data_IF_657598612472
#
_entry.id   IF_657598612472
#
_cell.length_a   1.000
_cell.length_b   1.000
_cell.length_c   1.000
_cell.angle_alpha   90.00
_cell.angle_beta   90.00
_cell.angle_gamma   90.00
#
_symmetry.space_group_name_H-M   'P 1'
#
loop_
_entity.id
_entity.type
_entity.pdbx_description
1 polymer ?
#
# COMPACT_ATOMS: atom_id res chain seq x y z
N UNK A 1 67.09 -22.05 -27.86
CA UNK A 1 67.10 -21.41 -26.56
C UNK A 1 65.15 -21.06 -27.30
N UNK A 2 64.45 -21.67 -27.05
CA UNK A 2 63.03 -21.92 -26.92
C UNK A 2 61.51 -20.71 -26.32
N UNK A 3 61.68 -19.47 -27.06
CA UNK A 3 60.88 -18.69 -26.44
C UNK A 3 59.21 -18.68 -26.62
N UNK A 4 58.41 -19.45 -25.36
CA UNK A 4 57.44 -19.67 -25.78
C UNK A 4 55.87 -17.96 -25.57
N UNK A 5 55.21 -18.37 -26.59
CA UNK A 5 54.41 -17.42 -26.88
C UNK A 5 53.52 -17.06 -25.24
N UNK A 6 53.78 -15.40 -24.49
CA UNK A 6 52.51 -15.54 -23.82
C UNK A 6 51.20 -15.45 -23.97
N UNK A 7 50.57 -16.18 -23.62
CA UNK A 7 49.14 -16.03 -24.06
C UNK A 7 48.61 -14.64 -23.40
N UNK A 8 48.56 -13.76 -23.40
CA UNK A 8 47.93 -12.57 -23.29
C UNK A 8 45.93 -12.68 -22.92
N UNK A 9 46.07 -13.15 -21.66
CA UNK A 9 44.14 -13.10 -21.06
C UNK A 9 43.96 -11.81 -20.62
N UNK A 10 43.01 -11.36 -22.01
CA UNK A 10 42.04 -10.01 -20.99
C UNK A 10 41.34 -10.84 -20.57
N UNK A 11 41.23 -10.11 -19.02
CA UNK A 11 40.24 -10.26 -18.19
C UNK A 11 39.14 -9.19 -18.13
N UNK A 12 38.42 -9.26 -19.44
CA UNK A 12 37.25 -8.10 -18.86
C UNK A 12 36.59 -8.40 -17.83
N UNK A 13 36.86 -7.55 -16.81
CA UNK A 13 35.88 -6.98 -15.44
C UNK A 13 34.81 -6.06 -16.01
N UNK A 14 33.74 -6.93 -16.07
CA UNK A 14 32.20 -6.54 -15.73
C UNK A 14 31.77 -5.79 -14.03
N UNK A 15 32.43 -4.57 -14.08
CA UNK A 15 31.75 -4.22 -12.99
C UNK A 15 30.02 -3.32 -13.34
N UNK A 16 29.62 -5.07 -12.47
CA UNK A 16 27.94 -4.50 -12.29
C UNK A 16 27.53 -4.07 -11.02
N UNK A 17 27.46 -2.47 -11.68
CA UNK A 17 26.56 -1.63 -10.54
C UNK A 17 25.60 -1.82 -10.37
N UNK A 18 25.02 -2.31 -8.83
CA UNK A 18 23.62 -2.14 -8.86
C UNK A 18 23.00 -1.07 -8.97
N UNK A 19 22.70 -1.35 -9.49
CA UNK A 19 21.17 0.22 -10.18
C UNK A 19 20.54 -0.04 -9.30
N UNK A 20 20.68 1.04 -7.88
CA UNK A 20 19.16 1.22 -7.42
C UNK A 20 17.90 1.61 -8.19
N UNK A 21 17.00 1.02 -8.14
CA UNK A 21 15.94 0.84 -9.06
C UNK A 21 15.35 1.34 -7.74
N UNK A 22 14.94 3.00 -7.77
CA UNK A 22 14.28 3.51 -7.31
C UNK A 22 12.68 3.33 -7.87
N UNK A 23 11.96 2.28 -7.23
CA UNK A 23 10.17 2.37 -8.14
C UNK A 23 9.79 3.47 -7.05
N UNK A 24 9.82 4.60 -7.69
CA UNK A 24 8.44 5.50 -7.70
C UNK A 24 7.14 5.02 -8.07
N UNK A 25 6.49 4.17 -7.17
CA UNK A 25 4.81 4.31 -6.94
C UNK A 25 4.59 5.04 -7.15
N UNK A 26 3.74 5.34 -8.87
CA UNK A 26 3.29 5.99 -8.93
C UNK A 26 1.64 6.00 -8.68
N UNK A 27 1.64 6.54 -7.86
CA UNK A 27 -0.10 7.02 -7.34
C UNK A 27 -1.21 6.74 -8.10
N UNK A 28 -1.01 7.65 -9.46
CA UNK A 28 -2.40 7.53 -10.49
C UNK A 28 -2.13 6.49 -11.28
N UNK A 29 -1.23 5.84 -11.56
CA UNK A 29 -0.76 4.76 -12.31
C UNK A 29 -1.65 3.53 -11.31
N UNK A 30 -1.54 3.43 -10.01
CA UNK A 30 -2.06 2.43 -9.27
C UNK A 30 -3.75 2.99 -9.00
N UNK A 31 -4.04 3.72 -8.31
CA UNK A 31 -5.25 4.31 -8.14
C UNK A 31 -6.56 4.87 -8.97
N UNK A 32 -7.41 4.71 -9.37
CA UNK A 32 -8.19 5.64 -10.22
C UNK A 32 -9.21 6.22 -9.35
N UNK A 33 -8.60 7.82 -9.58
CA UNK A 33 -9.54 8.95 -8.68
C UNK A 33 -10.83 8.92 -9.56
N UNK A 34 -10.96 8.12 -10.31
CA UNK A 34 -12.63 8.26 -10.94
C UNK A 34 -13.48 7.35 -10.57
N UNK A 35 -12.88 6.31 -9.71
CA UNK A 35 -13.74 5.31 -8.54
C UNK A 35 -13.81 5.10 -7.37
N UNK A 36 -14.58 6.12 -7.14
CA UNK A 36 -14.26 6.46 -5.53
C UNK A 36 -15.73 5.31 -4.83
N UNK A 37 -14.72 4.61 -4.51
CA UNK A 37 -15.54 3.00 -3.64
C UNK A 37 -16.33 3.72 -2.38
N UNK A 38 -17.67 3.12 -1.20
CA UNK A 38 -17.52 2.61 -0.05
C UNK A 38 -17.87 1.84 0.14
N UNK A 39 -17.16 1.24 1.54
CA UNK A 39 -17.72 -0.20 1.75
C UNK A 39 -17.29 -0.13 3.18
N UNK A 40 -18.56 -0.58 3.69
CA UNK A 40 -18.53 -1.34 5.05
C UNK A 40 -18.39 -2.86 5.73
N UNK A 41 -17.47 -3.19 6.39
CA UNK A 41 -17.05 -4.28 6.79
C UNK A 41 -16.25 -4.34 8.12
N UNK A 42 -15.56 -5.55 8.77
CA UNK A 42 -15.26 -5.88 9.66
C UNK A 42 -13.57 -5.89 9.13
N UNK A 43 -12.76 -4.98 10.14
CA UNK A 43 -11.47 -5.34 10.28
C UNK A 43 -10.26 -6.57 10.46
N UNK A 44 -9.98 -7.40 9.81
CA UNK A 44 -9.36 -8.51 10.24
C UNK A 44 -8.01 -8.00 10.68
N UNK A 45 -7.04 -7.66 9.80
CA UNK A 45 -5.68 -6.98 10.48
C UNK A 45 -5.55 -5.61 10.10
N UNK A 46 -4.12 -5.22 10.95
CA UNK A 46 -3.78 -4.11 10.43
C UNK A 46 -2.22 -4.40 10.74
N UNK A 47 -1.20 -3.57 9.80
CA UNK A 47 0.18 -3.39 9.41
C UNK A 47 0.93 -1.93 9.64
N UNK A 48 1.30 -1.86 10.76
CA UNK A 48 1.99 -0.60 10.47
C UNK A 48 3.12 -0.61 10.58
N UNK A 49 3.64 -0.63 8.92
CA UNK A 49 4.87 -0.93 8.33
C UNK A 49 4.72 0.31 7.15
N UNK A 50 6.69 0.40 7.10
CA UNK A 50 6.69 1.82 6.54
C UNK A 50 6.59 1.00 5.05
N UNK A 51 6.81 1.81 3.61
CA UNK A 51 6.13 2.98 3.39
C UNK A 51 4.82 3.38 4.01
N UNK A 52 3.81 2.66 3.76
CA UNK A 52 2.49 2.44 3.58
C UNK A 52 2.25 1.61 5.07
N UNK A 53 0.97 2.14 5.94
CA UNK A 53 0.47 1.15 6.76
C UNK A 53 -0.70 0.70 5.83
N UNK A 54 -0.88 -0.41 6.04
CA UNK A 54 -2.31 -1.23 5.69
C UNK A 54 -3.20 -1.60 6.55
N UNK A 55 -4.37 -2.17 6.38
CA UNK A 55 -5.71 -2.68 6.97
C UNK A 55 -6.47 -3.34 6.13
N UNK A 56 -7.15 -4.47 6.20
CA UNK A 56 -7.65 -5.33 5.93
C UNK A 56 -9.25 -5.66 6.52
N UNK A 57 -9.94 -5.82 5.44
CA UNK A 57 -11.87 -5.33 5.81
C UNK A 57 -12.79 -6.97 4.97
N UNK A 58 -12.86 -7.54 5.84
CA UNK A 58 -14.07 -8.27 5.19
C UNK A 58 -15.48 -7.57 4.86
N UNK A 59 -15.71 -7.83 3.37
CA UNK A 59 -17.10 -6.99 3.44
C UNK A 59 -17.95 -7.79 2.95
N UNK A 60 -19.05 -8.14 3.10
CA UNK A 60 -20.10 -8.31 2.01
C UNK A 60 -20.22 -8.10 0.95
N UNK A 61 -20.22 -8.78 -0.32
CA UNK A 61 -20.57 -8.35 -1.62
C UNK A 61 -22.24 -7.96 -1.83
N UNK A 62 -22.44 -7.88 -3.18
CA UNK A 62 -24.29 -7.89 -3.32
C UNK A 62 -24.89 -9.29 -3.75
N UNK A 63 -23.88 -10.15 -3.54
CA UNK A 63 -24.00 -11.85 -3.91
C UNK A 63 -24.11 -12.21 -2.72
N UNK A 64 -23.71 -11.71 -0.99
CA UNK A 64 -23.87 -12.13 -0.18
C UNK A 64 -22.57 -13.10 0.35
N UNK A 65 -21.15 -13.01 -0.74
CA UNK A 65 -20.15 -13.46 -0.74
C UNK A 65 -19.16 -12.47 0.14
N UNK A 66 -18.40 -13.22 1.26
CA UNK A 66 -17.17 -12.25 1.97
C UNK A 66 -16.09 -12.27 0.83
N UNK A 67 -15.63 -11.08 0.43
CA UNK A 67 -14.79 -10.54 -0.06
C UNK A 67 -13.33 -9.77 1.38
N UNK A 68 -12.02 -9.75 0.76
CA UNK A 68 -10.98 -9.43 2.12
C UNK A 68 -10.53 -7.66 1.27
N UNK A 69 -11.06 -7.20 1.43
CA UNK A 69 -10.18 -6.05 0.99
C UNK A 69 -8.98 -5.47 1.80
N UNK A 70 -7.71 -4.91 0.95
CA UNK A 70 -6.64 -3.92 1.27
C UNK A 70 -6.69 -2.84 1.01
N UNK A 71 -6.94 -2.00 1.97
CA UNK A 71 -6.67 -0.81 2.18
C UNK A 71 -4.69 0.61 2.70
N UNK A 72 -4.67 0.24 1.60
CA UNK A 72 -3.52 1.48 1.93
C UNK A 72 -3.63 3.00 2.82
N UNK A 73 -3.11 2.78 3.35
CA UNK A 73 -3.33 4.17 4.58
C UNK A 73 -1.82 5.01 3.98
N UNK A 74 -1.59 6.29 4.74
CA UNK A 74 -0.38 6.69 4.68
C UNK A 74 0.91 6.07 5.53
N UNK A 75 2.11 6.44 5.58
CA UNK A 75 2.90 6.39 6.17
C UNK A 75 2.63 6.25 7.88
N UNK A 76 2.90 5.28 8.84
CA UNK A 76 2.94 5.57 9.80
C UNK A 76 3.09 6.56 10.56
N UNK A 77 4.38 7.10 10.17
CA UNK A 77 4.84 9.05 10.89
C UNK A 77 3.64 9.74 10.08
N UNK A 78 3.12 10.29 9.14
CA UNK A 78 2.03 10.67 8.38
C UNK A 78 0.48 10.37 9.52
N UNK A 79 0.35 9.37 9.47
CA UNK A 79 -0.80 8.93 10.81
C UNK A 79 -0.57 9.12 11.82
N UNK A 80 0.47 8.91 12.69
CA UNK A 80 0.69 9.52 14.27
C UNK A 80 0.67 10.72 14.10
N UNK A 81 0.92 12.08 13.60
CA UNK A 81 0.80 13.34 12.68
C UNK A 81 -0.68 13.63 13.01
N UNK A 82 -1.48 12.72 12.00
CA UNK A 82 -2.73 13.39 12.33
C UNK A 82 -3.59 12.47 13.14
N UNK A 83 -3.21 12.27 14.22
CA UNK A 83 -4.05 11.77 15.32
C UNK A 83 -4.11 10.10 15.81
N UNK A 84 -3.60 9.42 14.51
CA UNK A 84 -3.03 7.85 14.85
C UNK A 84 -2.78 7.69 16.01
N UNK A 85 -3.21 6.26 16.77
CA UNK A 85 -2.24 5.46 17.24
C UNK A 85 -2.55 4.41 17.23
N UNK A 86 -1.38 3.17 17.54
CA UNK A 86 -1.65 1.93 16.70
C UNK A 86 -2.57 0.98 16.96
N UNK A 87 -3.63 1.41 18.10
CA UNK A 87 -5.33 1.01 19.04
C UNK A 87 -6.16 1.96 18.42
N UNK A 88 -5.77 2.77 17.09
CA UNK A 88 -6.77 3.72 16.89
C UNK A 88 -7.75 2.52 16.05
N UNK A 89 -7.11 1.44 15.35
CA UNK A 89 -7.80 0.62 14.66
C UNK A 89 -7.21 -0.89 14.68
N UNK A 90 -8.26 -1.64 15.36
CA UNK A 90 -8.01 -2.93 15.39
C UNK A 90 -8.44 -4.08 14.50
N UNK A 91 -8.24 -5.35 14.59
CA UNK A 91 -9.12 -6.45 14.06
C UNK A 91 -10.37 -6.87 15.14
N UNK A 92 -11.32 -7.11 14.34
CA UNK A 92 -12.90 -7.09 15.00
C UNK A 92 -13.57 -5.62 14.91
N UNK A 93 -12.87 -4.18 14.62
CA UNK A 93 -14.02 -3.29 14.70
C UNK A 93 -14.53 -3.32 13.27
N UNK A 94 -15.68 -2.42 13.43
CA UNK A 94 -16.33 -2.55 11.97
C UNK A 94 -16.54 -1.10 11.80
N UNK A 95 -16.02 -1.23 10.51
CA UNK A 95 -15.55 0.53 9.57
C UNK A 95 -16.34 0.85 8.44
N UNK A 96 -16.91 1.74 8.17
CA UNK A 96 -16.66 2.23 6.70
C UNK A 96 -15.87 3.17 6.38
N UNK A 97 -15.27 2.89 4.80
CA UNK A 97 -14.53 3.29 4.44
C UNK A 97 -14.44 3.76 3.06
N UNK A 98 -14.22 5.27 2.98
CA UNK A 98 -13.99 5.47 1.58
C UNK A 98 -12.64 5.59 1.05
N UNK A 99 -12.47 4.79 0.12
CA UNK A 99 -11.45 4.98 -0.98
C UNK A 99 -11.74 5.03 -2.21
N UNK A 100 -10.12 5.12 -3.14
CA UNK A 100 -9.78 5.21 -4.73
C UNK A 100 -9.31 3.44 -4.78
N UNK A 101 -10.09 2.98 -5.56
CA UNK A 101 -9.95 1.99 -5.73
C UNK A 101 -9.26 1.47 -6.62
N UNK A 102 -7.97 0.88 -6.27
CA UNK A 102 -6.68 0.29 -7.62
C UNK A 102 -7.64 -0.14 -9.25
N UNK A 103 -6.42 -0.05 -9.68
CA UNK A 103 -7.42 0.26 -11.75
C UNK A 103 -7.12 -0.99 -11.98
N UNK A 104 -5.92 -1.84 -11.28
CA UNK A 104 -5.64 -3.64 -11.61
C UNK A 104 -6.16 -4.22 -10.65
N UNK A 105 -6.39 -4.17 -9.55
CA UNK A 105 -6.96 -5.30 -8.41
C UNK A 105 -8.38 -4.74 -7.53
N UNK A 106 -8.84 -5.55 -7.61
CA UNK A 106 -10.34 -5.13 -7.32
C UNK A 106 -10.85 -4.99 -6.08
N UNK A 107 -10.10 -5.95 -5.45
CA UNK A 107 -9.96 -5.56 -3.67
C UNK A 107 -9.17 -4.60 -2.99
N UNK A 108 -7.99 -4.22 -3.58
CA UNK A 108 -7.23 -3.16 -2.88
C UNK A 108 -7.63 -1.65 -3.48
N UNK A 109 -7.55 -0.49 -2.59
CA UNK A 109 -7.44 0.74 -2.60
C UNK A 109 -6.82 1.77 -1.67
N UNK A 110 -6.86 2.55 -1.95
CA UNK A 110 -5.81 3.91 -1.43
C UNK A 110 -7.15 4.49 -0.51
N UNK A 111 -6.91 4.31 1.16
CA UNK A 111 -7.40 5.17 2.02
C UNK A 111 -7.94 6.26 1.87
N UNK A 112 -9.03 7.37 1.85
CA UNK A 112 -9.66 8.55 2.04
C UNK A 112 -10.26 8.64 3.65
N UNK A 113 -10.92 8.34 3.81
CA UNK A 113 -11.56 8.18 5.42
C UNK A 113 -12.04 6.41 6.25
N UNK A 114 -11.58 6.53 7.13
CA UNK A 114 -12.00 5.78 7.85
C UNK A 114 -13.06 6.27 9.01
N UNK A 115 -14.08 5.61 8.78
CA UNK A 115 -15.17 6.20 10.21
C UNK A 115 -15.21 4.47 11.04
N UNK A 116 -15.09 4.81 12.46
CA UNK A 116 -15.75 3.45 13.25
C UNK A 116 -17.43 3.58 13.52
N UNK A 117 -17.53 2.11 13.77
CA UNK A 117 -19.07 1.85 14.12
C UNK A 117 -19.53 2.53 15.35
N UNK A 118 -18.62 3.48 15.89
CA UNK A 118 -19.12 4.03 17.01
C UNK A 118 -19.65 5.55 16.51
N UNK A 119 -19.65 5.41 15.52
CA UNK A 119 -19.89 6.92 14.87
C UNK A 119 -19.25 7.98 14.51
N UNK A 120 -18.27 7.84 15.76
CA UNK A 120 -17.89 9.37 16.61
C UNK A 120 -16.28 9.63 16.07
N UNK A 121 -15.58 8.34 15.54
CA UNK A 121 -13.92 8.10 15.47
C UNK A 121 -13.98 8.41 13.48
N UNK A 122 -13.32 9.53 13.24
CA UNK A 122 -13.39 9.74 11.76
C UNK A 122 -12.21 9.97 11.60
N UNK A 123 -11.54 9.47 11.36
CA UNK A 123 -9.99 9.32 10.37
C UNK A 123 -9.62 9.89 9.10
N UNK A 124 -8.99 10.76 9.01
CA UNK A 124 -8.60 11.19 7.28
C UNK A 124 -7.34 10.56 6.80
N UNK A 125 -6.86 9.61 6.28
CA UNK A 125 -6.18 8.89 5.46
C UNK A 125 -5.42 9.65 4.32
N UNK A 126 -5.95 10.35 3.31
CA UNK A 126 -5.49 10.50 2.39
C UNK A 126 -4.36 11.26 2.29
N UNK A 127 -3.50 9.99 1.18
CA UNK A 127 -2.77 10.59 0.74
C UNK A 127 -2.56 11.43 -0.42
N UNK A 128 -2.37 12.92 0.01
CA UNK A 128 -2.61 13.53 -1.36
C UNK A 128 -1.98 13.23 -2.37
N UNK A 129 -2.64 13.20 -3.38
CA UNK A 129 -2.10 13.04 -4.78
C UNK A 129 -1.56 14.04 -5.17
N UNK A 130 -0.58 14.51 -4.89
CA UNK A 130 0.81 15.25 -5.38
C UNK A 130 1.68 14.93 -6.38
N UNK A 131 0.93 14.72 -7.30
CA UNK A 131 1.71 15.18 -8.82
C UNK A 131 1.04 14.85 -9.94
#
# INVERSE_FOLDING_TARGET
MKIRPLFFRVIIGVILVPATLFAHHNFRAEFDSDQPIKVTGKVTKVEWTNPHARFYVNVEDDTGEIVNWDFELASPNILFRRGWKRDSLKPGDVVTVTALRARNSPYVANTGTVTLGDGQRVFSTLTSPRE
#
